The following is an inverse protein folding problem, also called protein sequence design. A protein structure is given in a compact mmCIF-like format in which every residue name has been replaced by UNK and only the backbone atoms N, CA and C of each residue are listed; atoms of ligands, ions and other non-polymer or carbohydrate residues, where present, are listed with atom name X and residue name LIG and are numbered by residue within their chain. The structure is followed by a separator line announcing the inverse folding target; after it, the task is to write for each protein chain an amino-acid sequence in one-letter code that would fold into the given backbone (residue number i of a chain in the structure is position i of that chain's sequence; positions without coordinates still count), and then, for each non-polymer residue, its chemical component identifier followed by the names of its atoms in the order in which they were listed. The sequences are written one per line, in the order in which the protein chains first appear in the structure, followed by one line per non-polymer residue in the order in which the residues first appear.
data_IF_131325280944
#
_entry.id   IF_131325280944
#
_cell.length_a   1.000
_cell.length_b   1.000
_cell.length_c   1.000
_cell.angle_alpha   90.00
_cell.angle_beta   90.00
_cell.angle_gamma   90.00
#
_symmetry.space_group_name_H-M   'P 1'
#
loop_
_entity.id
_entity.type
_entity.pdbx_description
1 polymer ?
#
# COMPACT_ATOMS: atom_id res chain seq x y z
N UNK A 1 -23.51 -31.49 -34.48
CA UNK A 1 -23.57 -29.99 -34.49
C UNK A 1 -22.33 -29.50 -34.96
N UNK A 2 -21.81 -29.39 -36.28
CA UNK A 2 -20.20 -28.68 -36.26
C UNK A 2 -21.12 -27.26 -36.01
N UNK A 3 -20.21 -26.81 -35.07
CA UNK A 3 -20.19 -25.30 -34.65
C UNK A 3 -19.32 -24.53 -36.00
N UNK A 4 -19.81 -23.92 -36.64
CA UNK A 4 -19.46 -22.91 -38.24
C UNK A 4 -18.40 -21.66 -37.05
N UNK A 5 -17.29 -21.23 -37.37
CA UNK A 5 -16.56 -20.43 -36.55
C UNK A 5 -17.08 -18.76 -36.89
N UNK A 6 -17.30 -18.23 -35.95
CA UNK A 6 -17.34 -16.88 -36.65
C UNK A 6 -16.88 -15.96 -36.90
N UNK A 7 -16.69 -15.21 -38.39
CA UNK A 7 -16.00 -14.45 -38.98
C UNK A 7 -15.35 -13.58 -37.80
N UNK A 8 -15.73 -12.99 -36.89
CA UNK A 8 -14.59 -12.38 -36.03
C UNK A 8 -14.51 -12.50 -34.66
N UNK A 9 -13.75 -12.75 -33.63
CA UNK A 9 -13.46 -12.93 -32.73
C UNK A 9 -14.06 -11.53 -31.33
N UNK A 10 -15.34 -12.79 -30.43
CA UNK A 10 -15.65 -11.55 -29.56
C UNK A 10 -14.68 -12.71 -28.49
N UNK A 11 -13.69 -11.91 -27.85
CA UNK A 11 -13.22 -12.11 -26.38
C UNK A 11 -14.25 -12.18 -25.54
N UNK A 12 -14.91 -11.20 -25.21
CA UNK A 12 -16.30 -11.55 -24.32
C UNK A 12 -17.28 -12.98 -24.25
N UNK A 13 -17.05 -13.46 -25.24
CA UNK A 13 -18.01 -14.79 -25.42
C UNK A 13 -16.81 -15.88 -24.92
N UNK A 14 -15.45 -15.60 -24.73
CA UNK A 14 -14.86 -16.74 -24.87
C UNK A 14 -13.73 -16.94 -23.34
N UNK A 15 -13.26 -15.24 -22.99
CA UNK A 15 -12.25 -15.35 -21.90
C UNK A 15 -13.09 -15.71 -20.40
N UNK A 16 -13.72 -15.14 -19.99
CA UNK A 16 -14.86 -16.03 -18.53
C UNK A 16 -14.52 -17.54 -19.13
N UNK A 17 -15.43 -17.87 -19.40
CA UNK A 17 -15.33 -19.44 -19.71
C UNK A 17 -13.71 -20.41 -19.56
N UNK A 18 -12.76 -19.90 -20.22
CA UNK A 18 -11.03 -20.16 -20.32
C UNK A 18 -10.83 -20.01 -18.75
N UNK A 19 -10.98 -18.44 -18.32
CA UNK A 19 -10.61 -18.23 -17.40
C UNK A 19 -11.10 -19.52 -16.02
N UNK A 20 -12.22 -19.95 -15.86
CA UNK A 20 -12.83 -20.47 -15.18
C UNK A 20 -12.40 -21.87 -14.97
N UNK A 21 -12.12 -22.73 -16.70
CA UNK A 21 -11.54 -23.92 -16.97
C UNK A 21 -10.18 -23.79 -16.04
N UNK A 22 -9.08 -22.71 -16.77
CA UNK A 22 -7.79 -22.94 -15.47
C UNK A 22 -7.91 -22.36 -14.03
N UNK A 23 -9.03 -21.68 -13.35
CA UNK A 23 -8.99 -22.17 -11.92
C UNK A 23 -9.13 -23.66 -11.61
N UNK A 24 -10.43 -23.82 -12.03
CA UNK A 24 -11.14 -25.41 -12.14
C UNK A 24 -10.45 -26.36 -12.55
N UNK A 25 -8.83 -26.29 -13.26
CA UNK A 25 -7.94 -26.99 -13.29
C UNK A 25 -6.83 -27.46 -12.22
N UNK A 26 -7.13 -26.06 -11.52
CA UNK A 26 -5.93 -25.49 -10.68
C UNK A 26 -4.31 -25.67 -11.98
N UNK A 27 -4.63 -25.03 -12.45
CA UNK A 27 -3.52 -25.16 -13.31
C UNK A 27 -2.55 -23.88 -13.12
N UNK A 28 -2.89 -22.84 -12.25
CA UNK A 28 -1.80 -21.80 -11.43
C UNK A 28 -1.50 -22.23 -10.46
N UNK A 29 -1.79 -23.21 -9.44
CA UNK A 29 -1.30 -24.13 -7.99
C UNK A 29 -0.05 -24.08 -8.55
N UNK A 30 0.66 -24.01 -7.49
CA UNK A 30 2.24 -24.10 -7.10
C UNK A 30 2.28 -25.35 -5.75
N UNK A 31 2.75 -26.00 -5.85
CA UNK A 31 2.68 -26.51 -4.36
C UNK A 31 4.59 -26.90 -4.42
N UNK A 32 5.24 -26.94 -3.14
CA UNK A 32 6.75 -27.20 -3.12
C UNK A 32 7.55 -28.52 -3.17
N UNK A 33 6.33 -29.52 -3.45
CA UNK A 33 6.70 -31.05 -3.34
C UNK A 33 6.52 -31.02 -5.52
N UNK A 34 6.20 -30.00 -5.95
CA UNK A 34 6.48 -30.53 -7.33
C UNK A 34 7.25 -30.72 -8.33
N UNK A 35 7.59 -31.30 -9.32
CA UNK A 35 8.73 -31.22 -9.80
C UNK A 35 9.45 -29.82 -10.41
N UNK A 36 10.63 -29.88 -11.01
CA UNK A 36 11.34 -28.84 -11.67
C UNK A 36 11.38 -27.34 -10.63
N UNK A 37 12.75 -26.90 -11.25
CA UNK A 37 13.24 -25.73 -10.21
C UNK A 37 11.82 -24.56 -10.20
N UNK A 38 12.30 -24.09 -8.86
CA UNK A 38 11.33 -23.13 -8.06
C UNK A 38 11.61 -21.77 -8.31
N UNK A 39 10.18 -21.11 -9.04
CA UNK A 39 10.27 -19.83 -9.61
C UNK A 39 9.06 -18.89 -8.71
N UNK A 40 9.32 -17.96 -8.31
CA UNK A 40 8.92 -17.31 -7.16
C UNK A 40 8.59 -15.81 -7.71
N UNK A 41 7.44 -15.44 -8.16
CA UNK A 41 7.14 -13.93 -8.13
C UNK A 41 6.16 -13.80 -7.11
N UNK A 42 5.97 -12.11 -6.26
CA UNK A 42 5.28 -12.01 -5.46
C UNK A 42 5.11 -10.88 -6.25
N UNK A 43 3.33 -10.47 -6.26
CA UNK A 43 2.76 -9.73 -6.68
C UNK A 43 3.10 -8.08 -5.86
N UNK A 44 3.61 -7.14 -6.00
CA UNK A 44 3.63 -5.57 -5.75
C UNK A 44 2.28 -5.84 -5.21
N UNK A 45 2.11 -5.99 -3.99
CA UNK A 45 0.44 -5.77 -3.41
C UNK A 45 -0.22 -4.24 -3.55
N UNK A 46 -1.25 -4.28 -4.33
CA UNK A 46 -1.77 -3.00 -4.37
C UNK A 46 -2.66 -2.61 -2.97
N UNK A 47 -2.53 -1.37 -3.14
CA UNK A 47 -3.02 -0.68 -1.92
C UNK A 47 -4.33 -0.69 -1.91
N UNK A 48 -5.46 -1.35 -0.92
CA UNK A 48 -6.48 -1.28 -0.45
C UNK A 48 -7.58 0.26 -0.46
N UNK A 49 -6.99 1.14 -1.60
CA UNK A 49 -7.41 2.66 -1.60
C UNK A 49 -8.19 2.90 -2.66
N UNK A 50 -8.20 2.29 -3.37
CA UNK A 50 -8.63 2.80 -5.27
C UNK A 50 -8.48 1.18 -5.52
N UNK A 51 -9.10 1.38 -7.35
CA UNK A 51 -9.37 0.70 -7.89
C UNK A 51 -8.65 0.19 -8.41
N UNK A 52 -7.70 -0.39 -9.37
CA UNK A 52 -6.96 -0.89 -10.63
C UNK A 52 -7.17 0.15 -11.72
N UNK A 53 -5.54 0.30 -12.18
CA UNK A 53 -5.85 1.40 -13.21
C UNK A 53 -4.81 0.77 -14.20
N UNK A 54 -4.29 1.56 -15.32
CA UNK A 54 -3.29 0.81 -16.65
C UNK A 54 -2.13 0.66 -16.02
N UNK A 55 -1.70 1.64 -15.41
CA UNK A 55 -0.31 1.17 -14.77
C UNK A 55 -0.47 -0.30 -13.74
N UNK A 56 -0.89 -0.65 -13.24
CA UNK A 56 -1.59 -2.06 -12.68
C UNK A 56 -1.41 -3.01 -13.73
N UNK A 57 -2.11 -2.64 -14.64
CA UNK A 57 -2.43 -3.87 -16.02
C UNK A 57 -1.62 -4.00 -16.74
N UNK A 58 -0.16 -2.99 -16.92
CA UNK A 58 1.22 -3.09 -17.38
C UNK A 58 2.24 -3.98 -16.24
N UNK A 59 2.18 -3.50 -15.20
CA UNK A 59 2.73 -4.53 -14.12
C UNK A 59 2.81 -5.61 -14.19
N UNK A 60 1.29 -6.32 -13.98
CA UNK A 60 0.93 -7.60 -13.95
C UNK A 60 0.95 -8.57 -14.83
N UNK A 61 0.62 -7.47 -16.46
CA UNK A 61 0.70 -8.19 -17.54
C UNK A 61 2.51 -8.79 -18.01
N UNK A 62 2.94 -8.06 -17.59
CA UNK A 62 4.94 -8.32 -17.37
C UNK A 62 5.03 -9.49 -16.60
N UNK A 63 4.22 -9.89 -15.46
CA UNK A 63 4.75 -10.54 -14.07
C UNK A 63 3.74 -12.42 -14.78
N UNK A 64 2.69 -11.66 -15.56
CA UNK A 64 2.06 -12.77 -16.15
C UNK A 64 2.68 -13.64 -17.43
N UNK A 65 3.38 -12.93 -18.19
CA UNK A 65 4.02 -13.54 -18.97
C UNK A 65 5.56 -14.40 -18.82
N UNK A 66 5.82 -13.72 -17.51
CA UNK A 66 6.74 -14.28 -16.95
C UNK A 66 6.59 -15.58 -16.40
N UNK A 67 5.69 -15.50 -15.44
CA UNK A 67 5.18 -16.75 -14.62
C UNK A 67 4.58 -18.09 -15.37
N UNK A 68 3.44 -17.61 -16.92
CA UNK A 68 3.57 -18.73 -17.80
C UNK A 68 4.63 -19.07 -18.28
N UNK A 69 5.70 -18.77 -18.90
CA UNK A 69 6.84 -18.76 -19.74
C UNK A 69 7.73 -19.54 -18.77
N UNK A 70 7.81 -19.31 -17.23
CA UNK A 70 8.29 -20.64 -16.37
C UNK A 70 7.49 -21.83 -16.22
N UNK A 71 6.39 -21.37 -15.84
CA UNK A 71 5.90 -22.97 -16.28
C UNK A 71 5.65 -23.58 -17.30
N UNK A 72 5.40 -23.64 -18.12
CA UNK A 72 5.82 -23.91 -19.45
C UNK A 72 7.06 -24.60 -19.89
N UNK A 73 8.46 -23.69 -19.34
CA UNK A 73 9.41 -24.43 -19.41
C UNK A 73 9.70 -25.45 -18.45
N UNK A 74 8.96 -25.85 -17.32
CA UNK A 74 9.32 -26.75 -16.54
C UNK A 74 9.43 -26.45 -15.21
N UNK A 75 9.45 -25.08 -15.16
CA UNK A 75 9.70 -24.64 -13.55
C UNK A 75 8.41 -24.46 -12.53
N UNK A 76 8.51 -24.88 -11.21
CA UNK A 76 7.51 -24.43 -10.46
C UNK A 76 7.61 -23.38 -10.26
N UNK A 77 6.20 -22.97 -10.71
CA UNK A 77 5.93 -21.58 -10.86
C UNK A 77 5.39 -20.80 -9.98
N UNK A 78 5.58 -20.13 -8.75
CA UNK A 78 4.83 -19.28 -8.03
C UNK A 78 4.49 -18.08 -8.32
N UNK A 79 2.86 -17.44 -8.79
CA UNK A 79 3.17 -16.10 -8.63
C UNK A 79 2.23 -15.92 -7.38
N UNK A 80 2.54 -15.15 -6.35
CA UNK A 80 1.99 -15.51 -5.15
C UNK A 80 0.97 -14.00 -5.17
N UNK A 81 -0.61 -13.85 -5.08
CA UNK A 81 -1.45 -12.16 -5.09
C UNK A 81 -1.15 -12.26 -3.38
N UNK A 82 -1.34 -10.51 -3.64
CA UNK A 82 -1.95 -9.85 -2.32
C UNK A 82 -2.06 -8.41 -2.51
N UNK A 83 -2.90 -8.05 -1.24
CA UNK A 83 -3.41 -6.86 -1.01
C UNK A 83 -2.43 -5.94 0.05
N UNK A 84 -2.55 -5.08 0.09
CA UNK A 84 -1.94 -4.11 1.34
C UNK A 84 -2.66 -2.81 1.67
N UNK A 85 -2.46 -2.75 3.13
CA UNK A 85 -3.49 -2.10 3.93
C UNK A 85 -3.29 -0.86 4.01
N UNK A 86 -1.85 -0.24 3.02
CA UNK A 86 -1.36 1.21 3.07
C UNK A 86 -1.88 1.90 4.13
N UNK A 87 -1.68 1.43 5.42
CA UNK A 87 -1.93 2.83 6.43
C UNK A 87 -2.38 3.89 6.24
N UNK A 88 -1.45 4.66 6.30
CA UNK A 88 -2.25 6.31 6.56
C UNK A 88 -2.90 6.31 5.17
N UNK A 89 -2.91 6.12 4.26
CA UNK A 89 -3.83 6.36 2.60
C UNK A 89 -4.83 5.91 3.04
N UNK A 90 -4.99 5.14 3.52
CA UNK A 90 -6.75 3.79 4.19
C UNK A 90 -7.32 4.92 4.24
N UNK A 91 -6.32 5.08 5.82
CA UNK A 91 -6.92 6.02 6.92
C UNK A 91 -7.72 7.26 6.02
N UNK A 92 -7.10 7.72 5.33
CA UNK A 92 -7.29 9.46 5.01
C UNK A 92 -8.46 8.90 3.82
N UNK A 93 -8.14 8.16 3.31
CA UNK A 93 -9.56 7.72 2.06
C UNK A 93 -10.64 7.22 2.62
N UNK A 94 -10.75 6.49 3.63
CA UNK A 94 -11.94 6.36 4.50
C UNK A 94 -12.45 7.64 4.99
N UNK A 95 -11.92 8.04 5.76
CA UNK A 95 -12.24 9.25 6.65
C UNK A 95 -12.69 10.74 5.60
N UNK A 96 -12.00 10.56 3.96
CA UNK A 96 -12.57 11.64 3.09
C UNK A 96 -13.62 11.07 2.38
N UNK A 97 -14.13 9.85 2.39
CA UNK A 97 -15.46 8.89 2.35
C UNK A 97 -16.73 9.48 3.25
N UNK A 98 -16.23 8.91 4.34
CA UNK A 98 -17.03 9.37 5.64
C UNK A 98 -17.70 10.84 5.62
N UNK A 99 -16.91 11.73 5.19
CA UNK A 99 -16.72 13.39 5.05
C UNK A 99 -17.95 13.56 3.99
N UNK A 100 -17.53 12.81 2.92
CA UNK A 100 -18.57 12.92 1.77
C UNK A 100 -19.51 12.05 2.00
N UNK A 101 -20.16 11.21 2.67
CA UNK A 101 -21.53 10.64 2.83
C UNK A 101 -22.15 11.06 4.19
N UNK A 102 -21.82 12.54 5.06
CA UNK A 102 -22.29 12.59 6.31
C UNK A 102 -22.07 11.92 7.10
N UNK A 103 -20.97 11.06 6.99
CA UNK A 103 -21.04 10.00 8.11
C UNK A 103 -20.30 10.97 9.54
N UNK A 104 -20.07 10.15 10.35
CA UNK A 104 -19.09 10.32 11.44
C UNK A 104 -17.71 10.44 11.35
N UNK A 105 -17.18 11.50 11.10
CA UNK A 105 -15.72 11.53 10.35
C UNK A 105 -14.19 11.13 11.34
N UNK A 106 -12.98 10.65 11.36
CA UNK A 106 -12.17 10.36 11.89
C UNK A 106 -11.86 11.51 13.16
N UNK A 107 -12.62 12.84 13.04
CA UNK A 107 -12.01 13.84 14.17
C UNK A 107 -13.57 13.11 15.03
N UNK A 108 -14.38 12.96 14.54
CA UNK A 108 -15.93 12.66 15.82
C UNK A 108 -15.57 11.20 16.21
N UNK A 109 -14.87 10.23 15.52
CA UNK A 109 -14.45 9.03 16.66
C UNK A 109 -13.43 8.99 17.25
N UNK A 110 -12.29 10.16 16.97
CA UNK A 110 -11.57 10.85 17.88
C UNK A 110 -11.90 11.19 19.42
N UNK A 111 -12.87 12.03 18.73
CA UNK A 111 -13.64 12.76 20.05
C UNK A 111 -14.49 11.63 21.20
N UNK A 112 -15.02 10.80 20.52
CA UNK A 112 -15.66 9.84 21.26
C UNK A 112 -14.48 9.13 22.14
N UNK A 113 -14.26 8.91 21.44
CA UNK A 113 -12.63 7.72 22.09
C UNK A 113 -12.42 8.63 23.33
N UNK A 114 -12.21 9.96 22.80
CA UNK A 114 -11.55 10.77 24.35
C UNK A 114 -12.54 11.38 25.51
N UNK A 115 -13.78 11.42 25.40
CA UNK A 115 -14.92 10.68 26.16
C UNK A 115 -15.29 9.78 26.72
N UNK A 116 -14.65 8.50 26.45
CA UNK A 116 -14.42 7.21 27.13
C UNK A 116 -15.36 6.13 26.30
N UNK A 117 -15.90 6.90 25.01
CA UNK A 117 -16.66 5.76 23.98
C UNK A 117 -15.42 5.22 23.18
N UNK A 118 -16.15 4.12 22.40
CA UNK A 118 -15.37 2.78 21.66
C UNK A 118 -15.03 3.61 20.44
N UNK A 119 -14.99 4.73 20.15
CA UNK A 119 -14.87 5.34 18.98
C UNK A 119 -13.39 5.12 18.01
N UNK A 120 -12.17 4.11 18.81
CA UNK A 120 -11.46 3.44 17.81
C UNK A 120 -11.65 2.44 16.97
N UNK A 121 -12.42 1.86 17.90
CA UNK A 121 -12.87 0.27 17.67
C UNK A 121 -13.99 0.55 16.11
N UNK A 122 -14.95 1.55 16.24
CA UNK A 122 -15.89 2.01 15.34
C UNK A 122 -15.64 2.16 13.85
N UNK A 123 -13.87 3.00 14.28
CA UNK A 123 -13.42 3.39 12.78
C UNK A 123 -12.90 2.34 12.33
N UNK A 124 -12.21 1.52 13.19
CA UNK A 124 -11.54 0.52 12.40
C UNK A 124 -12.30 -0.40 11.82
N UNK A 125 -13.46 -1.15 12.58
CA UNK A 125 -14.37 -1.76 11.90
C UNK A 125 -15.16 -1.03 10.82
N UNK A 126 -14.69 0.67 9.93
CA UNK A 126 -15.08 1.13 8.86
C UNK A 126 -14.08 0.71 8.19
N UNK A 127 -13.20 0.95 8.55
CA UNK A 127 -11.85 0.91 7.38
C UNK A 127 -11.60 -0.57 7.42
N UNK A 128 -11.81 -1.96 8.14
CA UNK A 128 -12.33 -3.47 7.47
C UNK A 128 -13.17 -3.95 6.67
N UNK A 129 -14.35 -2.46 6.68
CA UNK A 129 -15.38 -3.24 5.82
C UNK A 129 -14.99 -2.55 4.18
N UNK A 130 -14.65 -1.15 4.08
CA UNK A 130 -14.04 -0.73 3.06
C UNK A 130 -12.79 -1.62 2.65
N UNK A 131 -11.93 -1.77 3.32
CA UNK A 131 -11.04 -2.81 3.23
C UNK A 131 -11.77 -4.35 1.57
N UNK A 132 -12.37 -4.72 2.82
CA UNK A 132 -13.26 -6.32 2.23
C UNK A 132 -13.75 -5.94 0.94
N UNK A 133 -14.21 -4.61 0.86
CA UNK A 133 -14.84 -4.15 -0.29
C UNK A 133 -14.43 -4.10 -1.41
N UNK A 134 -13.18 -3.24 -0.99
CA UNK A 134 -11.97 -3.13 -2.22
C UNK A 134 -10.99 -4.02 -2.46
N UNK A 135 -10.61 -4.78 -1.41
CA UNK A 135 -9.81 -5.94 -1.93
C UNK A 135 -10.83 -7.03 -2.69
N UNK A 136 -11.61 -7.45 -2.37
CA UNK A 136 -12.83 -8.04 -3.35
C UNK A 136 -12.67 -7.50 -5.27
N UNK A 137 -12.59 -6.39 -5.34
CA UNK A 137 -12.66 -5.74 -6.43
C UNK A 137 -11.29 -5.68 -6.95
N UNK A 138 -10.30 -5.25 -6.24
CA UNK A 138 -8.94 -5.70 -7.06
C UNK A 138 -8.61 -7.35 -7.11
N UNK A 139 -9.10 -7.88 -7.00
CA UNK A 139 -8.85 -9.69 -7.21
C UNK A 139 -9.68 -9.42 -7.91
N UNK A 140 -11.54 -9.25 -8.01
CA UNK A 140 -12.11 -9.73 -9.21
C UNK A 140 -11.71 -8.67 -10.72
N UNK A 141 -10.69 -7.86 -10.67
CA UNK A 141 -9.74 -7.44 -11.58
C UNK A 141 -8.66 -7.95 -12.00
N UNK A 142 -7.60 -8.16 -11.41
CA UNK A 142 -6.74 -9.07 -11.48
C UNK A 142 -7.11 -10.54 -12.60
N UNK A 143 -8.46 -11.14 -11.86
CA UNK A 143 -8.83 -12.55 -12.90
C UNK A 143 -9.48 -11.45 -13.90
N UNK A 144 -9.98 -10.98 -13.84
CA UNK A 144 -10.43 -10.89 -14.96
C UNK A 144 -9.29 -10.26 -16.06
N UNK A 145 -8.59 -9.85 -15.81
CA UNK A 145 -7.73 -9.40 -16.76
C UNK A 145 -6.81 -10.45 -16.98
N UNK A 146 -6.97 -12.05 -16.32
CA UNK A 146 -6.56 -13.35 -17.00
C UNK A 146 -4.92 -13.56 -16.03
N UNK A 147 -5.17 -12.89 -15.12
CA UNK A 147 -3.80 -13.28 -13.87
C UNK A 147 -3.69 -14.72 -13.86
N UNK A 148 -2.34 -15.26 -13.90
CA UNK A 148 -2.42 -16.75 -13.59
C UNK A 148 -1.99 -16.63 -11.84
N UNK A 149 -2.18 -16.43 -10.95
CA UNK A 149 -1.93 -16.01 -9.76
C UNK A 149 -2.61 -17.78 -9.34
N UNK A 150 -1.74 -17.90 -7.98
CA UNK A 150 -1.90 -19.22 -7.26
C UNK A 150 -3.00 -18.37 -6.09
N UNK A 151 -4.54 -18.43 -6.32
CA UNK A 151 -5.07 -17.44 -5.40
C UNK A 151 -5.70 -18.29 -4.15
N UNK A 152 -5.13 -19.44 -4.16
CA UNK A 152 -5.19 -20.19 -2.51
C UNK A 152 -4.22 -19.43 -1.49
N UNK A 153 -3.11 -18.98 -2.58
CA UNK A 153 -1.74 -18.22 -1.12
C UNK A 153 -2.41 -17.24 -1.07
N UNK A 154 -3.51 -15.89 -1.60
CA UNK A 154 -3.27 -15.24 -1.08
C UNK A 154 -3.46 -14.26 -0.11
N UNK A 155 -2.54 -13.02 0.57
CA UNK A 155 -2.32 -12.49 1.13
C UNK A 155 -2.64 -11.25 1.49
N UNK A 156 -2.82 -10.74 2.88
CA UNK A 156 -3.32 -9.67 2.84
C UNK A 156 -2.28 -8.61 4.26
N UNK A 157 -1.47 -8.03 4.12
CA UNK A 157 -0.43 -7.25 4.89
C UNK A 157 -0.73 -7.37 6.57
N UNK A 158 -2.12 -7.50 6.99
CA UNK A 158 -2.61 -7.05 8.04
C UNK A 158 -3.22 -8.45 8.42
N UNK A 159 -2.92 -10.01 8.03
CA UNK A 159 -3.49 -10.76 8.26
C UNK A 159 -2.35 -11.89 9.01
N UNK A 160 -2.88 -12.58 10.05
CA UNK A 160 -2.20 -13.16 11.08
C UNK A 160 -1.10 -14.03 10.70
N UNK A 161 -1.00 -14.33 9.64
CA UNK A 161 0.25 -14.91 8.98
C UNK A 161 1.80 -13.84 8.81
N UNK A 162 1.43 -13.01 8.04
CA UNK A 162 1.86 -11.29 7.76
C UNK A 162 2.02 -10.64 9.44
N UNK A 163 1.28 -10.05 9.53
CA UNK A 163 1.26 -9.44 11.60
C UNK A 163 1.95 -10.52 12.07
N UNK A 164 2.46 -11.86 12.18
CA UNK A 164 3.24 -13.30 12.91
C UNK A 164 4.62 -12.64 12.48
N UNK A 165 5.10 -12.35 11.38
CA UNK A 165 6.52 -12.41 10.53
C UNK A 165 6.53 -11.26 10.81
N UNK A 166 5.71 -9.42 10.63
CA UNK A 166 6.26 -8.04 11.23
C UNK A 166 6.62 -8.53 12.96
N UNK A 167 5.68 -8.58 13.42
CA UNK A 167 6.17 -9.19 15.46
C UNK A 167 7.28 -9.56 14.96
N UNK A 168 8.05 -11.02 14.57
CA UNK A 168 9.03 -11.72 14.76
C UNK A 168 10.39 -10.80 14.14
N UNK A 169 9.48 -10.14 12.92
CA UNK A 169 10.94 -9.58 12.57
C UNK A 169 11.26 -8.49 13.05
N UNK A 170 10.66 -7.58 13.77
CA UNK A 170 10.91 -6.52 14.93
C UNK A 170 11.59 -7.34 16.22
N UNK A 171 10.97 -7.93 16.59
CA UNK A 171 11.28 -8.67 18.12
C UNK A 171 13.31 -8.92 17.68
N UNK A 172 13.30 -9.42 16.17
CA UNK A 172 14.67 -10.02 16.00
C UNK A 172 15.74 -8.94 15.70
N UNK A 173 14.87 -7.75 14.72
CA UNK A 173 15.81 -6.43 14.97
C UNK A 173 16.33 -5.65 16.11
N UNK A 174 14.88 -5.61 17.36
CA UNK A 174 15.36 -5.45 18.59
C UNK A 174 16.29 -6.22 19.30
N UNK A 175 16.27 -7.48 19.54
CA UNK A 175 17.24 -8.17 20.09
C UNK A 175 18.44 -7.90 19.90
N UNK A 176 18.80 -7.54 18.20
CA UNK A 176 20.13 -7.59 17.79
C UNK A 176 20.34 -5.87 17.86
N UNK A 177 19.79 -4.86 18.54
CA UNK A 177 20.05 -3.86 18.99
C UNK A 177 19.84 -2.78 17.87
N UNK A 178 19.09 -2.94 16.42
CA UNK A 178 19.49 -2.29 15.34
C UNK A 178 17.69 -1.32 15.78
N UNK A 179 17.19 -1.78 16.42
CA UNK A 179 15.78 -0.99 16.95
C UNK A 179 15.68 -0.76 18.27
N UNK A 180 15.83 1.03 18.37
CA UNK A 180 15.92 1.60 19.85
C UNK A 180 14.57 2.63 19.90
N UNK A 181 14.56 3.10 20.78
CA UNK A 181 13.53 4.41 21.68
C UNK A 181 14.18 5.71 21.39
N UNK A 182 14.76 6.53 21.02
CA UNK A 182 15.24 7.60 21.22
C UNK A 182 14.21 8.97 20.83
N UNK A 183 14.92 10.09 21.34
CA UNK A 183 13.93 11.21 20.27
C UNK A 183 15.15 12.24 20.16
N UNK A 184 14.12 12.21 18.76
CA UNK A 184 14.75 12.73 17.60
C UNK A 184 13.90 14.47 17.25
N UNK A 185 14.47 14.77 15.71
CA UNK A 185 13.84 15.38 15.04
C UNK A 185 12.97 14.60 13.82
N UNK A 186 11.54 15.09 14.00
CA UNK A 186 11.16 14.04 12.78
C UNK A 186 10.09 14.69 12.29
N UNK A 187 9.41 14.04 10.88
CA UNK A 187 8.75 15.24 9.77
C UNK A 187 7.28 14.35 10.81
N UNK A 188 6.40 15.88 10.95
CA UNK A 188 5.27 15.57 11.75
C UNK A 188 4.49 16.47 10.51
N UNK A 189 3.23 15.24 10.13
CA UNK A 189 2.15 15.76 9.35
C UNK A 189 0.88 16.55 10.55
N UNK A 190 0.96 17.41 10.67
CA UNK A 190 -0.69 18.22 11.36
C UNK A 190 -2.07 17.69 10.88
N UNK A 191 -1.84 17.66 9.69
CA UNK A 191 -3.40 16.73 9.11
C UNK A 191 -3.44 15.62 9.50
N UNK A 192 -2.83 14.54 9.38
CA UNK A 192 -3.33 13.22 9.98
C UNK A 192 -2.46 12.76 11.77
N UNK A 193 -1.77 13.92 11.79
CA UNK A 193 -1.46 13.68 13.34
C UNK A 193 -0.68 12.11 13.43
N UNK A 194 0.39 12.14 13.12
CA UNK A 194 1.60 11.30 12.79
C UNK A 194 3.18 11.64 12.24
N UNK A 195 3.66 10.85 12.61
CA UNK A 195 5.21 10.76 11.82
C UNK A 195 5.50 9.97 10.75
N UNK A 196 5.90 10.97 9.81
CA UNK A 196 6.28 10.43 8.72
C UNK A 196 7.85 10.31 8.29
N UNK A 197 7.85 9.17 7.58
CA UNK A 197 9.66 8.98 7.29
C UNK A 197 9.71 9.69 6.06
N UNK A 198 11.21 9.81 6.01
CA UNK A 198 12.01 11.14 5.27
C UNK A 198 11.68 10.70 3.60
N UNK A 199 11.39 9.28 3.27
CA UNK A 199 10.97 8.89 1.95
C UNK A 199 9.45 9.11 1.44
N UNK A 200 8.92 9.26 2.65
CA UNK A 200 7.31 9.63 2.72
C UNK A 200 6.86 11.39 2.46
N UNK A 201 7.82 12.37 2.40
CA UNK A 201 7.43 13.52 2.16
C UNK A 201 8.33 14.15 1.02
N UNK A 202 7.20 14.84 0.29
CA UNK A 202 7.52 15.45 -0.92
C UNK A 202 7.90 16.90 -0.74
N UNK A 203 8.78 17.25 -1.76
CA UNK A 203 9.51 18.90 -1.38
C UNK A 203 8.84 19.32 -2.07
N UNK A 204 8.22 20.74 -1.92
CA UNK A 204 7.74 21.54 -3.13
C UNK A 204 8.25 23.12 -2.90
N UNK A 205 8.49 23.77 -4.16
CA UNK A 205 8.93 25.41 -3.88
C UNK A 205 7.65 26.00 -3.39
N UNK A 206 8.14 26.51 -2.59
CA UNK A 206 6.83 27.94 -2.52
C UNK A 206 7.01 29.05 -1.69
N UNK A 207 6.26 29.97 -2.68
CA UNK A 207 6.67 31.36 -1.56
C UNK A 207 7.05 31.93 -0.82
N UNK A 208 7.63 31.88 0.07
CA UNK A 208 7.90 32.13 1.65
C UNK A 208 7.88 33.80 1.83
N UNK A 209 8.52 33.73 3.02
CA UNK A 209 9.48 34.97 3.62
C UNK A 209 10.10 35.20 3.61
N UNK A 210 11.25 35.85 3.84
CA UNK A 210 12.60 36.19 4.31
C UNK A 210 12.74 37.23 5.18
N UNK A 211 12.28 36.96 6.13
CA UNK A 211 12.03 38.22 7.41
C UNK A 211 13.47 38.36 7.84
N UNK A 212 14.05 39.93 8.21
CA UNK A 212 15.19 40.49 8.92
C UNK A 212 14.67 40.73 10.78
N UNK A 213 15.37 40.03 11.56
CA UNK A 213 14.45 40.30 12.56
C UNK A 213 16.02 40.93 13.59
N UNK A 214 15.66 42.19 14.27
CA UNK A 214 17.21 42.49 14.91
C UNK A 214 16.58 42.63 16.91
N UNK A 215 17.22 42.11 17.40
CA UNK A 215 17.24 41.74 18.86
C UNK A 215 18.28 42.32 19.78
N UNK A 216 17.81 43.24 20.40
CA UNK A 216 19.48 43.92 21.34
C UNK A 216 19.86 43.11 22.51
N UNK A 217 21.48 42.99 22.45
CA UNK A 217 22.19 42.67 23.54
C UNK A 217 21.82 43.28 24.51
N UNK A 218 21.53 42.05 25.97
CA UNK A 218 21.02 42.65 27.09
C UNK A 218 22.39 43.53 27.57
N UNK A 219 23.88 43.13 27.46
CA UNK A 219 25.25 43.90 27.64
C UNK A 219 25.31 44.05 26.31
N UNK A 220 25.92 45.53 26.49
CA UNK A 220 26.74 45.94 24.77
C UNK A 220 27.87 44.79 25.17
N UNK A 221 28.44 44.37 23.61
CA UNK A 221 29.46 43.83 23.25
C UNK A 221 30.04 44.76 22.12
N UNK A 222 31.74 44.94 22.16
CA UNK A 222 32.42 45.16 21.45
C UNK A 222 32.99 44.60 20.73
N UNK A 223 32.71 44.20 19.67
CA UNK A 223 33.14 42.70 18.34
C UNK A 223 34.36 43.56 17.26
N UNK A 224 35.21 43.01 17.57
CA UNK A 224 36.19 43.10 15.91
C UNK A 224 35.84 42.91 15.40
N UNK A 225 35.31 43.47 13.73
CA UNK A 225 34.97 42.68 12.53
C UNK A 225 34.67 41.88 12.33
N UNK A 226 33.01 41.55 12.17
CA UNK A 226 32.55 40.58 11.82
C UNK A 226 32.64 39.78 10.53
N UNK A 227 33.22 40.80 9.58
CA UNK A 227 33.13 40.56 8.25
C UNK A 227 32.33 40.75 7.46
N UNK A 228 31.04 41.17 7.99
CA UNK A 228 29.90 41.25 7.60
C UNK A 228 29.48 42.69 7.75
N UNK A 229 29.39 43.30 6.69
CA UNK A 229 28.39 44.87 6.72
C UNK A 229 26.92 44.77 7.51
N UNK A 230 26.91 45.68 8.49
CA UNK A 230 25.65 46.11 9.69
C UNK A 230 24.67 45.93 8.16
N UNK A 231 23.33 45.49 8.45
CA UNK A 231 21.96 45.55 7.92
C UNK A 231 21.94 46.94 8.16
N UNK A 232 21.42 47.69 7.15
CA UNK A 232 21.25 48.73 7.08
C UNK A 232 19.52 49.25 7.53
N UNK A 233 19.35 49.61 8.52
CA UNK A 233 18.12 49.88 8.61
C UNK A 233 17.18 51.01 7.49
#
# INVERSE_FOLDING_TARGET
MTIEPSKAYDPKSIEKEVYERWISSGAFNAEPSDAGEKYCIVIPPPNVTAALHLGHALNNTLQDVLIRVRRMRGKNGLWMPGTDHAGIATQTVVDKRLKAEGQPDLSAYRRMEAEGGDGRRQFVAKVQAWKDEYEKRILTQLETMGCSCDWRRTRFTMDEVCAKAVRETFFKLFSDGLIYRGKRLVNWDPATQTVLADDEVEHEEVNGHFYYLSYPLAEPVSVSSTGVPPVSS
#
